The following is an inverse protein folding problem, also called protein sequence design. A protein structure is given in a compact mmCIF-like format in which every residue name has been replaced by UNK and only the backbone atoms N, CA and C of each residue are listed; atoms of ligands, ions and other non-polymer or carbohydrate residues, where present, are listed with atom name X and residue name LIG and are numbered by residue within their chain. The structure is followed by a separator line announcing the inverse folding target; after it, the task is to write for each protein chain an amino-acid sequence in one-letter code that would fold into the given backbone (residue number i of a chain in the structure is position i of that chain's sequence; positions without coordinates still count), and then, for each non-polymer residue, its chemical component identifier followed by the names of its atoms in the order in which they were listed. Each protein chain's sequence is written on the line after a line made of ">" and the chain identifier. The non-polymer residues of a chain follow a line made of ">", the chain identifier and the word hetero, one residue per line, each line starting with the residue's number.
data_IF_499410015215
#
_entry.id   IF_499410015215
#
_cell.length_a   1.000
_cell.length_b   1.000
_cell.length_c   1.000
_cell.angle_alpha   90.00
_cell.angle_beta   90.00
_cell.angle_gamma   90.00
#
_symmetry.space_group_name_H-M   'P 1'
#
loop_
_entity.id
_entity.type
_entity.pdbx_description
1 polymer ?
#
# COMPACT_ATOMS: atom_id res chain seq x y z
N UNK A 1 23.01 39.53 14.42
CA UNK A 1 21.41 39.88 14.37
C UNK A 1 20.52 40.03 15.58
N UNK A 2 20.24 40.54 16.30
CA UNK A 2 19.81 41.06 17.62
C UNK A 2 18.57 40.34 18.01
N UNK A 3 18.38 38.65 18.10
CA UNK A 3 17.45 38.23 18.31
C UNK A 3 16.68 38.65 19.27
N UNK A 4 17.26 39.20 20.44
CA UNK A 4 16.65 39.96 21.87
C UNK A 4 15.66 41.01 21.36
N UNK A 5 15.61 42.21 21.18
CA UNK A 5 14.70 42.74 20.88
C UNK A 5 13.22 41.77 20.18
N UNK A 6 13.77 41.01 18.84
CA UNK A 6 12.22 40.36 18.39
C UNK A 6 11.54 39.54 19.78
N UNK A 7 12.45 38.68 20.65
CA UNK A 7 11.35 37.66 21.46
C UNK A 7 10.96 38.76 22.64
N UNK A 8 11.48 40.05 22.44
CA UNK A 8 10.97 41.03 24.00
C UNK A 8 9.45 41.57 22.91
N UNK A 9 9.97 41.80 22.17
CA UNK A 9 8.92 42.25 21.20
C UNK A 9 7.34 40.90 21.49
N UNK A 10 7.56 40.23 20.69
CA UNK A 10 6.80 38.65 20.94
C UNK A 10 5.94 38.38 22.51
N UNK A 11 6.47 38.96 23.34
CA UNK A 11 6.64 38.78 25.13
C UNK A 11 5.30 39.81 25.30
N UNK A 12 5.16 40.97 24.22
CA UNK A 12 4.26 42.09 24.78
C UNK A 12 2.81 41.24 23.76
N UNK A 13 2.93 40.93 23.06
CA UNK A 13 1.67 40.42 22.01
C UNK A 13 1.63 38.52 22.14
N UNK A 14 1.11 38.18 23.28
CA UNK A 14 1.27 36.66 23.57
C UNK A 14 0.38 36.14 22.84
N UNK A 15 -1.25 36.96 22.21
CA UNK A 15 -2.53 35.95 22.41
C UNK A 15 -1.83 35.98 20.56
N UNK A 16 -1.28 36.84 20.08
CA UNK A 16 -0.92 36.60 17.99
C UNK A 16 -0.11 35.76 18.24
N UNK A 17 0.70 35.62 18.41
CA UNK A 17 1.95 34.80 18.46
C UNK A 17 2.20 33.29 18.99
N UNK A 18 1.04 33.37 20.05
CA UNK A 18 0.82 32.35 20.62
C UNK A 18 -0.60 31.23 19.25
N UNK A 19 -1.40 32.03 19.00
CA UNK A 19 -1.95 31.52 17.51
C UNK A 19 -1.17 31.33 16.31
N UNK A 20 -0.28 32.32 16.29
CA UNK A 20 0.31 31.31 14.89
C UNK A 20 0.87 30.36 15.40
N UNK A 21 1.91 30.23 16.15
CA UNK A 21 2.46 28.83 16.72
C UNK A 21 2.01 27.73 16.87
N UNK A 22 0.57 27.94 17.38
CA UNK A 22 -0.25 26.73 17.66
C UNK A 22 -0.97 26.17 15.97
N UNK A 23 -1.48 27.37 15.47
CA UNK A 23 -1.90 26.98 13.97
C UNK A 23 -0.54 26.29 12.85
N UNK A 24 0.56 26.63 13.29
CA UNK A 24 1.53 25.92 12.63
C UNK A 24 1.78 24.55 13.09
N UNK A 25 2.10 24.34 14.38
CA UNK A 25 2.07 23.34 14.97
C UNK A 25 0.83 22.28 14.65
N UNK A 26 -0.67 23.00 14.53
CA UNK A 26 -1.47 21.82 14.55
C UNK A 26 -1.21 21.44 13.29
N UNK A 27 -0.80 22.21 12.14
CA UNK A 27 -0.91 21.99 10.49
C UNK A 27 0.45 20.96 10.25
N UNK A 28 1.15 21.04 11.02
CA UNK A 28 2.57 20.24 10.82
C UNK A 28 2.17 19.22 11.61
N UNK A 29 1.46 19.04 12.64
CA UNK A 29 1.54 17.53 13.32
C UNK A 29 0.16 16.99 12.25
N UNK A 30 -0.78 17.61 11.90
CA UNK A 30 -1.90 16.56 10.25
C UNK A 30 -0.90 16.20 8.92
N UNK A 31 -0.25 17.50 8.93
CA UNK A 31 0.45 17.09 7.23
C UNK A 31 1.62 16.64 7.50
N UNK A 32 2.40 15.79 8.61
CA UNK A 32 3.33 15.13 9.05
C UNK A 32 2.44 13.21 8.78
N UNK A 33 2.05 13.48 10.02
CA UNK A 33 0.95 12.46 9.58
C UNK A 33 -0.01 11.64 8.56
N UNK A 34 -0.26 12.65 7.55
CA UNK A 34 -1.25 12.30 6.06
C UNK A 34 -0.21 12.15 5.33
N UNK A 35 1.60 13.04 5.53
CA UNK A 35 2.21 12.53 4.51
C UNK A 35 2.78 10.98 5.06
N UNK A 36 3.12 10.45 6.11
CA UNK A 36 3.25 9.29 6.44
C UNK A 36 2.17 8.30 5.31
N UNK A 37 0.88 8.60 6.17
CA UNK A 37 -0.34 7.90 5.75
C UNK A 37 0.03 7.22 4.22
N UNK A 38 0.17 8.77 3.09
CA UNK A 38 0.12 8.43 1.90
C UNK A 38 1.45 7.26 1.48
N UNK A 39 2.48 7.83 2.03
CA UNK A 39 3.90 7.09 1.72
C UNK A 39 4.03 5.11 2.25
N UNK A 40 2.91 5.32 3.47
CA UNK A 40 2.43 4.06 3.61
C UNK A 40 2.11 3.28 2.59
N UNK A 41 0.84 3.75 2.31
CA UNK A 41 -0.39 3.07 1.03
C UNK A 41 1.31 2.83 -0.13
N UNK A 42 1.57 4.36 -0.27
CA UNK A 42 2.34 3.90 -2.05
C UNK A 42 3.29 3.06 -1.49
N UNK A 43 4.47 2.54 -0.61
CA UNK A 43 5.09 1.65 -0.46
C UNK A 43 4.50 0.35 -0.36
N UNK A 44 3.15 0.06 0.53
CA UNK A 44 2.22 -0.75 0.15
C UNK A 44 2.16 -0.97 -1.34
N UNK A 45 1.22 -0.19 -2.31
CA UNK A 45 1.47 -0.06 -3.46
C UNK A 45 3.11 -1.12 -4.40
N UNK A 46 4.05 -0.86 -3.71
CA UNK A 46 5.14 -1.66 -4.66
C UNK A 46 5.16 -2.95 -3.97
N UNK A 47 4.50 -3.30 -3.32
CA UNK A 47 4.70 -4.74 -2.78
C UNK A 47 5.02 -5.82 -3.69
N UNK A 48 5.95 -6.90 -3.42
CA UNK A 48 6.22 -7.96 -4.40
C UNK A 48 5.09 -9.02 -4.43
N UNK A 49 4.78 -9.52 -5.28
CA UNK A 49 3.48 -10.51 -5.20
C UNK A 49 4.20 -11.91 -5.49
N UNK A 50 5.78 -11.79 -6.00
CA UNK A 50 6.63 -13.20 -5.97
C UNK A 50 6.29 -13.62 -7.38
N UNK A 51 5.41 -13.21 -8.46
CA UNK A 51 5.21 -13.77 -10.14
C UNK A 51 5.36 -13.09 -10.73
N UNK A 52 5.89 -13.43 -11.99
CA UNK A 52 5.92 -12.58 -13.38
C UNK A 52 4.85 -12.31 -13.57
N UNK A 53 4.58 -10.67 -13.13
CA UNK A 53 3.00 -9.97 -13.35
C UNK A 53 2.75 -9.67 -14.54
N UNK A 54 4.57 -8.92 -15.62
CA UNK A 54 4.48 -8.77 -16.76
C UNK A 54 4.36 -10.14 -17.85
N UNK A 55 4.09 -11.20 -17.51
CA UNK A 55 4.40 -12.58 -18.80
C UNK A 55 2.51 -12.94 -18.57
N UNK A 56 2.02 -12.51 -17.95
CA UNK A 56 0.43 -13.54 -17.48
C UNK A 56 -0.52 -12.48 -17.76
N UNK A 57 -1.63 -13.14 -17.95
CA UNK A 57 -2.70 -12.62 -18.54
C UNK A 57 -3.77 -13.80 -17.68
N UNK A 58 -4.60 -13.41 -17.61
CA UNK A 58 -5.90 -13.88 -16.96
C UNK A 58 -7.44 -13.99 -17.31
N UNK A 59 -7.89 -15.01 -17.62
CA UNK A 59 -9.45 -15.15 -18.33
C UNK A 59 -10.34 -16.09 -17.48
N UNK A 60 -11.28 -15.38 -16.88
CA UNK A 60 -12.40 -15.69 -16.08
C UNK A 60 -14.05 -15.84 -17.12
N UNK A 61 -14.10 -17.89 -16.88
CA UNK A 61 -15.48 -18.48 -17.48
C UNK A 61 -16.10 -18.28 -16.83
N UNK A 62 -17.55 -18.14 -16.99
CA UNK A 62 -18.58 -18.70 -16.58
C UNK A 62 -19.48 -19.54 -17.43
N UNK A 63 -19.82 -20.18 -16.67
CA UNK A 63 -20.53 -21.09 -16.85
C UNK A 63 -22.19 -20.74 -16.65
N UNK A 64 -22.88 -21.12 -18.20
CA UNK A 64 -24.11 -20.20 -17.71
C UNK A 64 -25.08 -21.86 -17.62
N UNK A 65 -24.98 -23.03 -17.59
CA UNK A 65 -25.52 -24.53 -17.43
C UNK A 65 -24.80 -25.35 -16.54
N UNK A 66 -25.49 -25.70 -15.92
CA UNK A 66 -24.83 -27.01 -15.14
C UNK A 66 -24.08 -27.94 -16.15
N UNK A 67 -23.07 -28.46 -15.59
CA UNK A 67 -22.09 -29.41 -16.43
C UNK A 67 -22.12 -30.49 -16.14
N UNK A 68 -22.13 -31.52 -16.67
CA UNK A 68 -22.44 -33.16 -16.04
C UNK A 68 -21.10 -33.21 -15.81
N UNK A 69 -20.08 -33.13 -16.33
CA UNK A 69 -18.27 -32.99 -15.61
C UNK A 69 -17.68 -31.57 -16.02
N UNK A 70 -17.38 -31.50 -14.82
CA UNK A 70 -16.49 -30.20 -14.39
C UNK A 70 -15.17 -30.19 -14.68
N UNK A 71 -14.56 -31.23 -14.27
CA UNK A 71 -13.37 -32.03 -14.77
C UNK A 71 -12.87 -31.89 -15.60
N UNK A 72 -13.45 -32.84 -16.91
CA UNK A 72 -13.34 -32.94 -18.35
C UNK A 72 -13.54 -31.53 -19.46
N UNK A 73 -13.96 -30.63 -18.24
CA UNK A 73 -14.31 -29.24 -19.08
C UNK A 73 -12.96 -28.81 -18.80
N UNK A 74 -13.02 -28.76 -17.75
CA UNK A 74 -11.48 -28.07 -17.21
C UNK A 74 -10.19 -28.19 -18.02
N UNK A 75 -9.90 -29.81 -18.24
CA UNK A 75 -8.98 -30.29 -19.17
C UNK A 75 -9.10 -30.39 -20.68
N UNK A 76 -10.24 -29.92 -21.03
CA UNK A 76 -10.88 -29.38 -22.42
C UNK A 76 -9.84 -28.04 -22.73
N UNK A 77 -10.84 -27.23 -21.55
CA UNK A 77 -10.44 -25.89 -21.60
C UNK A 77 -8.61 -25.38 -21.51
N UNK A 78 -7.88 -26.38 -20.94
CA UNK A 78 -6.49 -26.17 -21.03
C UNK A 78 -5.99 -26.31 -21.75
N UNK A 79 -6.47 -27.48 -22.36
CA UNK A 79 -5.77 -28.50 -23.82
C UNK A 79 -6.31 -27.43 -24.98
N UNK A 80 -7.32 -26.35 -24.86
CA UNK A 80 -7.50 -25.39 -26.36
C UNK A 80 -6.45 -24.40 -26.20
N UNK A 81 -6.51 -24.16 -24.69
CA UNK A 81 -5.74 -22.26 -24.53
C UNK A 81 -4.04 -22.91 -24.87
N UNK A 82 -3.73 -24.55 -24.37
CA UNK A 82 -2.23 -24.47 -24.31
C UNK A 82 -1.65 -24.78 -26.00
N UNK A 83 -2.94 -25.00 -27.13
CA UNK A 83 -2.30 -24.89 -28.41
C UNK A 83 -2.90 -23.34 -28.89
N UNK A 84 -2.96 -22.52 -28.34
CA UNK A 84 -2.78 -20.99 -29.04
C UNK A 84 -1.04 -20.25 -28.94
N UNK A 85 -1.07 -20.27 -30.25
CA UNK A 85 0.51 -18.92 -30.61
C UNK A 85 1.11 -18.21 -29.39
N UNK A 86 1.83 -18.26 -29.13
CA UNK A 86 2.42 -18.05 -27.97
C UNK A 86 2.35 -17.85 -26.24
N UNK A 87 1.64 -18.85 -26.38
CA UNK A 87 1.07 -19.31 -25.08
C UNK A 87 2.38 -20.37 -24.53
N UNK A 88 2.88 -20.30 -23.16
CA UNK A 88 3.94 -20.86 -22.93
C UNK A 88 3.92 -21.88 -22.02
N UNK A 89 2.21 -21.21 -20.76
CA UNK A 89 1.82 -22.51 -19.51
C UNK A 89 0.71 -21.71 -19.58
N UNK A 90 -0.33 -22.47 -18.93
CA UNK A 90 -1.59 -22.50 -18.67
C UNK A 90 -2.04 -23.26 -17.55
N UNK A 91 -2.56 -22.85 -16.66
CA UNK A 91 -3.07 -23.20 -15.53
C UNK A 91 -4.35 -23.30 -14.87
N UNK A 92 -5.51 -23.79 -14.69
CA UNK A 92 -6.56 -23.31 -13.38
C UNK A 92 -5.88 -22.91 -12.21
N UNK A 93 -6.41 -21.67 -11.95
CA UNK A 93 -6.20 -20.93 -10.20
C UNK A 93 -8.04 -20.67 -9.76
N UNK A 94 -7.53 -21.15 -8.22
CA UNK A 94 -8.70 -20.98 -7.77
C UNK A 94 -8.84 -19.05 -6.97
N UNK A 95 -7.28 -18.70 -7.54
CA UNK A 95 -7.07 -17.08 -6.60
C UNK A 95 -5.88 -16.67 -7.27
N UNK A 96 -5.63 -15.55 -7.61
CA UNK A 96 -4.67 -14.81 -8.15
C UNK A 96 -4.06 -13.83 -6.94
N UNK A 97 -2.81 -13.80 -6.90
CA UNK A 97 -2.22 -12.44 -6.08
C UNK A 97 -3.02 -11.34 -6.26
N UNK A 98 -3.34 -10.48 -5.36
CA UNK A 98 -3.71 -8.81 -5.73
C UNK A 98 -5.50 -9.21 -6.17
N UNK A 99 -5.87 -10.56 -5.52
CA UNK A 99 -7.41 -10.59 -6.15
C UNK A 99 -8.71 -10.11 -4.98
N UNK A 100 -10.00 -10.20 -5.69
CA UNK A 100 -10.66 -9.45 -4.44
C UNK A 100 -10.85 -10.57 -3.40
N UNK A 101 -11.08 -12.10 -3.56
CA UNK A 101 -11.45 -12.95 -3.17
C UNK A 101 -9.97 -13.93 -3.08
N UNK A 102 -10.18 -14.19 -1.09
CA UNK A 102 -9.02 -15.10 -0.64
C UNK A 102 -9.27 -16.29 -0.38
N UNK A 103 -8.98 -17.28 -0.39
CA UNK A 103 -8.93 -18.53 -0.31
C UNK A 103 -7.59 -18.95 1.02
N UNK A 104 -8.29 -19.14 2.45
CA UNK A 104 -7.43 -19.16 3.49
C UNK A 104 -7.44 -20.46 4.46
N UNK A 105 -6.38 -21.30 4.89
CA UNK A 105 -6.49 -22.21 5.57
C UNK A 105 -5.70 -21.76 7.21
N UNK A 106 -6.37 -22.46 8.04
CA UNK A 106 -5.37 -22.21 9.16
C UNK A 106 -4.76 -23.47 9.43
N UNK A 107 -3.56 -22.79 9.95
CA UNK A 107 -2.23 -23.92 10.11
C UNK A 107 -1.76 -24.09 10.87
N UNK A 108 -1.65 -25.48 11.41
CA UNK A 108 -1.38 -26.14 12.72
C UNK A 108 0.07 -26.85 12.61
N UNK A 109 0.92 -26.81 14.10
CA UNK A 109 2.11 -27.97 13.61
C UNK A 109 1.75 -29.09 14.72
N UNK A 110 0.66 -29.30 15.09
CA UNK A 110 0.20 -30.28 15.99
C UNK A 110 -1.04 -30.57 15.86
N UNK A 111 -1.64 -32.00 15.26
CA UNK A 111 -3.45 -32.45 14.88
C UNK A 111 -4.03 -32.04 16.34
N UNK A 112 -3.30 -32.14 17.69
CA UNK A 112 -4.20 -31.35 19.22
C UNK A 112 -3.87 -30.38 19.10
N UNK A 113 -3.43 -29.52 18.69
CA UNK A 113 -2.91 -28.23 18.71
C UNK A 113 -4.35 -27.18 18.74
N UNK A 114 -4.80 -26.33 19.83
CA UNK A 114 -6.53 -26.09 19.81
C UNK A 114 -6.18 -24.48 18.91
N UNK A 115 -5.03 -23.49 18.79
CA UNK A 115 -5.18 -22.58 18.09
C UNK A 115 -4.21 -22.45 16.83
N UNK A 116 -4.26 -22.11 15.70
CA UNK A 116 -3.91 -22.24 14.99
C UNK A 116 -2.77 -21.32 14.71
N UNK A 117 -1.17 -21.40 14.30
CA UNK A 117 0.02 -21.50 14.71
C UNK A 117 0.48 -19.76 13.59
N UNK A 118 -0.43 -20.08 12.49
CA UNK A 118 -0.55 -18.77 11.80
C UNK A 118 -1.99 -19.15 10.49
N UNK A 119 -2.04 -18.10 9.64
CA UNK A 119 -2.90 -18.78 8.44
C UNK A 119 -2.46 -18.32 7.01
N UNK A 120 -2.61 -19.00 6.42
CA UNK A 120 -1.93 -18.97 4.78
C UNK A 120 -2.88 -19.13 3.84
N UNK A 121 -2.78 -18.13 3.00
CA UNK A 121 -3.21 -18.44 1.67
C UNK A 121 -3.16 -19.56 0.76
N UNK A 122 -4.31 -20.22 0.69
CA UNK A 122 -4.41 -21.41 -0.44
C UNK A 122 -4.77 -21.72 -1.59
N UNK A 123 -3.57 -21.81 -2.53
CA UNK A 123 -3.42 -21.82 -4.08
C UNK A 123 -3.40 -23.49 -4.90
N UNK A 124 -4.40 -23.38 -5.64
CA UNK A 124 -4.78 -25.25 -5.46
C UNK A 124 -3.83 -25.33 -7.22
N UNK A 125 -3.24 -26.45 -7.61
CA UNK A 125 -2.77 -26.95 -8.49
C UNK A 125 -1.11 -27.11 -8.82
N UNK A 126 -0.71 -28.20 -9.75
CA UNK A 126 0.63 -27.97 -9.86
C UNK A 126 1.71 -27.42 -10.37
N UNK A 127 0.84 -27.40 -11.84
CA UNK A 127 1.00 -26.83 -13.16
C UNK A 127 1.17 -25.05 -12.62
N UNK A 128 0.62 -24.15 -11.16
CA UNK A 128 0.81 -23.08 -10.69
C UNK A 128 2.13 -22.44 -10.39
N UNK A 129 3.13 -23.10 -9.91
CA UNK A 129 4.27 -22.59 -9.97
C UNK A 129 5.39 -21.91 -10.91
N UNK A 130 5.31 -22.82 -11.68
CA UNK A 130 5.71 -22.78 -13.40
C UNK A 130 5.06 -21.77 -14.21
N UNK A 131 4.02 -21.73 -14.02
CA UNK A 131 3.00 -20.91 -14.56
C UNK A 131 3.36 -19.37 -14.38
N UNK A 132 2.70 -19.29 -12.83
CA UNK A 132 3.47 -17.91 -12.18
C UNK A 132 4.87 -17.09 -11.97
N UNK A 133 5.66 -18.17 -12.87
CA UNK A 133 7.20 -18.41 -12.63
C UNK A 133 7.89 -18.28 -11.41
N UNK A 134 7.02 -18.97 -10.37
CA UNK A 134 8.19 -18.67 -9.28
C UNK A 134 9.06 -19.54 -8.59
N UNK A 135 9.94 -18.58 -8.09
CA UNK A 135 11.16 -19.47 -7.79
C UNK A 135 11.24 -20.00 -7.05
N UNK A 136 12.27 -21.30 -7.24
CA UNK A 136 12.09 -22.47 -5.97
C UNK A 136 13.56 -22.50 -5.52
N UNK A 137 13.47 -22.22 -3.54
CA UNK A 137 14.29 -22.00 -3.05
C UNK A 137 14.86 -23.35 -2.55
N UNK A 138 14.08 -24.21 -2.16
CA UNK A 138 14.83 -25.54 -2.11
C UNK A 138 13.52 -26.84 -1.89
N UNK A 139 13.64 -28.01 -2.25
CA UNK A 139 13.25 -28.86 -2.51
C UNK A 139 12.81 -29.22 -3.76
N UNK A 140 11.07 -29.12 -4.24
CA UNK A 140 11.23 -29.33 -6.03
C UNK A 140 9.39 -29.00 -5.92
N UNK A 141 8.97 -28.65 -7.00
CA UNK A 141 7.55 -28.54 -7.15
C UNK A 141 6.73 -29.72 -6.95
N UNK A 142 5.31 -29.44 -7.10
CA UNK A 142 4.00 -30.51 -6.77
C UNK A 142 4.54 -31.05 -8.70
N UNK A 143 3.90 -32.59 -8.48
CA UNK A 143 3.76 -33.20 -9.79
C UNK A 143 2.60 -33.58 -10.31
N UNK A 144 2.43 -33.40 -11.35
CA UNK A 144 0.94 -33.61 -12.35
C UNK A 144 0.13 -35.05 -11.22
N UNK A 145 0.82 -36.49 -11.19
CA UNK A 145 0.55 -37.38 -10.81
C UNK A 145 0.09 -37.46 -9.18
N UNK A 146 0.67 -36.34 -8.11
CA UNK A 146 0.46 -36.42 -6.81
C UNK A 146 -1.03 -35.11 -6.63
N UNK A 147 -1.60 -34.69 -7.90
CA UNK A 147 -2.71 -33.72 -8.07
C UNK A 147 -4.07 -34.53 -8.25
N UNK A 148 -5.37 -34.40 -6.94
CA UNK A 148 -6.55 -34.98 -7.01
C UNK A 148 -7.34 -33.73 -7.21
N UNK A 149 -8.50 -34.27 -7.97
CA UNK A 149 -9.81 -33.63 -8.21
C UNK A 149 -10.62 -33.40 -6.84
N UNK A 150 -10.69 -32.34 -7.03
CA UNK A 150 -11.03 -31.26 -5.13
C UNK A 150 -12.16 -32.49 -4.94
N UNK A 151 -13.43 -32.65 -5.66
CA UNK A 151 -14.39 -33.78 -4.74
C UNK A 151 -14.22 -34.94 -4.45
N UNK A 152 -12.90 -35.27 -4.92
CA UNK A 152 -12.29 -36.79 -4.08
C UNK A 152 -11.87 -36.51 -2.99
N UNK A 153 -11.14 -35.58 -3.06
CA UNK A 153 -10.24 -34.78 -1.56
C UNK A 153 -11.98 -34.31 -0.62
N UNK A 154 -12.38 -33.89 -0.92
CA UNK A 154 -13.61 -32.99 -0.06
C UNK A 154 -14.41 -34.44 0.24
N UNK A 155 -14.94 -35.54 -0.19
CA UNK A 155 -15.27 -36.71 0.43
C UNK A 155 -14.62 -37.78 1.10
N UNK A 156 -13.50 -37.63 0.84
CA UNK A 156 -12.61 -38.43 1.55
C UNK A 156 -12.36 -37.65 2.84
N UNK A 157 -12.12 -36.57 3.12
CA UNK A 157 -12.39 -35.47 4.17
C UNK A 157 -13.70 -35.88 5.05
N UNK A 158 -14.55 -35.52 4.52
CA UNK A 158 -15.60 -35.45 5.05
C UNK A 158 -16.17 -37.01 5.70
N UNK A 159 -15.70 -37.94 5.09
CA UNK A 159 -15.78 -39.32 5.47
C UNK A 159 -14.65 -39.80 6.59
N UNK A 160 -13.72 -38.52 6.50
CA UNK A 160 -12.94 -39.08 7.64
C UNK A 160 -12.00 -39.75 6.78
N UNK A 161 -11.40 -40.23 5.79
CA UNK A 161 -10.62 -40.70 4.96
C UNK A 161 -9.56 -39.80 5.22
N UNK A 162 -8.32 -39.84 5.92
CA UNK A 162 -6.92 -38.63 5.66
C UNK A 162 -5.80 -39.42 4.63
N UNK A 163 -5.96 -40.58 4.46
CA UNK A 163 -4.61 -41.69 4.23
C UNK A 163 -5.21 -41.55 2.30
N UNK A 164 -6.28 -40.93 1.36
CA UNK A 164 -6.67 -40.91 0.20
C UNK A 164 -5.52 -39.26 -0.06
N UNK A 165 -5.27 -38.64 0.75
CA UNK A 165 -4.20 -36.96 0.22
C UNK A 165 -3.21 -37.14 0.42
N UNK A 166 -2.41 -37.58 -0.82
CA UNK A 166 -1.13 -37.41 -0.49
C UNK A 166 -0.72 -35.89 -0.20
N UNK A 167 -0.41 -35.77 0.54
CA UNK A 167 -0.50 -34.76 1.10
C UNK A 167 0.75 -33.73 0.93
N UNK A 168 0.92 -33.57 -0.30
CA UNK A 168 2.13 -32.65 -0.65
C UNK A 168 2.20 -31.31 -0.34
N UNK A 169 2.88 -30.16 -0.30
CA UNK A 169 2.98 -28.82 -0.18
C UNK A 169 3.62 -28.46 -0.55
N UNK A 170 3.84 -27.00 -1.36
CA UNK A 170 4.68 -26.33 -1.38
C UNK A 170 4.45 -24.95 -0.24
N UNK A 171 5.27 -24.48 0.01
CA UNK A 171 5.09 -23.25 0.79
C UNK A 171 6.43 -21.78 0.66
N UNK A 172 5.58 -21.00 0.93
CA UNK A 172 7.29 -19.68 1.00
C UNK A 172 8.05 -19.96 1.91
N UNK A 173 9.12 -18.93 1.43
CA UNK A 173 10.17 -18.72 2.25
C UNK A 173 9.60 -17.83 3.90
N UNK A 174 8.52 -16.84 3.59
CA UNK A 174 8.35 -16.71 4.61
C UNK A 174 7.47 -17.58 5.78
N UNK A 175 6.29 -18.09 5.34
CA UNK A 175 5.87 -19.02 6.29
C UNK A 175 6.59 -20.52 6.74
N UNK A 176 7.76 -20.96 6.09
CA UNK A 176 8.53 -21.53 6.05
C UNK A 176 9.85 -20.55 7.43
N UNK A 177 10.04 -19.96 7.66
CA UNK A 177 10.93 -18.97 8.70
C UNK A 177 9.80 -18.66 9.68
N UNK A 178 8.44 -18.07 9.95
CA UNK A 178 7.78 -18.16 10.59
C UNK A 178 7.46 -19.51 11.70
N UNK A 179 7.06 -20.64 10.71
CA UNK A 179 7.23 -22.01 11.09
C UNK A 179 8.08 -23.17 12.09
N UNK A 180 9.19 -22.45 11.06
CA UNK A 180 10.45 -23.03 11.99
C UNK A 180 11.57 -22.28 12.08
N UNK A 181 11.68 -20.70 12.83
CA UNK A 181 12.91 -19.73 12.79
C UNK A 181 14.32 -20.80 12.62
N UNK A 182 14.91 -20.73 11.96
CA UNK A 182 16.45 -21.01 11.74
C UNK A 182 16.38 -22.69 11.27
N UNK A 183 15.19 -23.19 11.54
CA UNK A 183 15.06 -24.56 10.86
C UNK A 183 15.13 -25.39 9.41
N UNK A 184 15.27 -26.47 8.81
CA UNK A 184 14.90 -26.78 7.56
C UNK A 184 13.11 -26.91 7.74
N UNK A 185 12.16 -26.47 6.70
CA UNK A 185 10.99 -27.03 6.41
C UNK A 185 11.02 -27.87 5.89
N UNK A 186 11.83 -28.49 4.72
CA UNK A 186 11.44 -29.58 3.78
C UNK A 186 11.03 -31.06 4.79
N UNK A 187 10.28 -32.04 4.31
CA UNK A 187 10.02 -33.27 4.69
C UNK A 187 8.56 -32.64 6.31
N UNK A 188 9.01 -31.86 6.34
CA UNK A 188 8.05 -31.62 7.88
C UNK A 188 6.70 -31.54 7.34
N UNK A 189 5.90 -32.05 8.77
CA UNK A 189 4.23 -31.84 8.46
C UNK A 189 3.80 -30.73 9.32
N UNK A 190 2.53 -30.21 8.42
CA UNK A 190 1.10 -29.03 9.03
C UNK A 190 0.11 -29.61 8.56
N UNK A 191 -0.46 -29.31 9.50
CA UNK A 191 -1.88 -29.75 9.41
C UNK A 191 -3.04 -28.78 9.38
N UNK A 192 -4.09 -29.28 8.26
CA UNK A 192 -5.18 -28.14 7.84
C UNK A 192 -6.03 -28.96 8.75
N UNK A 193 -6.65 -28.71 9.90
CA UNK A 193 -7.66 -29.38 10.71
C UNK A 193 -6.84 -30.54 11.41
N UNK A 194 -7.30 -31.61 11.17
CA UNK A 194 -6.73 -33.49 11.37
C UNK A 194 -6.06 -33.55 9.81
N UNK A 195 -5.73 -33.07 8.41
CA UNK A 195 -5.07 -33.19 7.66
C UNK A 195 -3.74 -33.13 7.83
N UNK A 196 -2.88 -33.97 8.04
CA UNK A 196 -1.33 -33.42 7.98
C UNK A 196 -1.06 -33.36 6.25
N UNK A 197 -0.34 -32.61 6.12
CA UNK A 197 0.20 -32.27 4.86
C UNK A 197 2.06 -31.70 4.83
N UNK A 198 2.87 -32.53 4.31
CA UNK A 198 4.17 -32.64 4.42
C UNK A 198 4.79 -31.66 3.11
N UNK A 199 5.51 -30.84 3.60
CA UNK A 199 6.74 -29.64 2.70
C UNK A 199 7.56 -30.23 2.16
N UNK A 200 6.91 -30.30 0.53
CA UNK A 200 7.68 -30.98 -0.33
C UNK A 200 8.99 -30.11 -1.00
N UNK A 201 8.40 -28.42 -0.97
CA UNK A 201 9.15 -27.59 -1.66
C UNK A 201 8.93 -26.01 -0.55
N UNK A 202 10.02 -24.90 -1.01
CA UNK A 202 9.68 -23.82 -0.76
C UNK A 202 10.24 -23.03 -1.61
N UNK A 203 8.94 -21.87 -1.66
CA UNK A 203 9.46 -20.84 -2.89
C UNK A 203 9.63 -19.47 -2.39
N UNK A 204 10.44 -18.67 -3.27
CA UNK A 204 10.62 -17.85 -2.56
C UNK A 204 9.77 -16.71 -1.93
N UNK A 205 9.00 -16.44 -2.66
CA UNK A 205 7.42 -15.27 -2.45
C UNK A 205 6.47 -15.87 -3.25
N UNK A 206 5.13 -15.34 -2.97
CA UNK A 206 3.72 -16.06 -2.95
C UNK A 206 2.73 -15.13 -2.63
N UNK A 207 2.41 -14.07 -3.30
CA UNK A 207 1.48 -13.43 -2.52
C UNK A 207 0.12 -13.68 -2.21
N UNK A 208 -0.50 -13.61 -0.41
CA UNK A 208 -1.75 -13.68 -0.52
C UNK A 208 -2.78 -13.14 -1.51
N UNK A 209 -3.67 -13.91 -1.94
CA UNK A 209 -4.78 -12.56 -3.07
C UNK A 209 -5.58 -11.33 -2.18
N UNK A 210 -5.64 -11.59 -0.76
CA UNK A 210 -5.99 -10.69 -0.40
C UNK A 210 -4.32 -9.88 0.70
N UNK A 211 -3.88 -9.38 0.31
CA UNK A 211 -2.66 -9.30 1.04
C UNK A 211 -2.66 -7.49 1.45
N UNK A 212 -3.51 -7.28 2.18
CA UNK A 212 -3.74 -6.10 2.78
C UNK A 212 -2.53 -5.40 3.48
N UNK A 213 -2.12 -6.81 4.13
CA UNK A 213 -0.94 -6.60 5.36
C UNK A 213 0.50 -7.22 5.01
N UNK A 214 1.30 -6.34 5.20
CA UNK A 214 3.03 -7.09 4.92
C UNK A 214 3.60 -8.14 5.52
N UNK A 215 2.95 -7.95 6.75
CA UNK A 215 3.78 -9.21 7.25
C UNK A 215 3.10 -10.78 6.68
N UNK A 216 1.82 -10.20 6.80
CA UNK A 216 1.30 -11.96 6.29
C UNK A 216 0.83 -12.18 5.32
N UNK A 217 1.25 -11.25 3.94
CA UNK A 217 0.99 -10.85 2.55
C UNK A 217 1.62 -12.23 1.54
N UNK A 218 2.71 -12.34 2.20
CA UNK A 218 3.77 -13.58 1.44
C UNK A 218 3.28 -14.92 2.28
N UNK A 219 2.34 -15.40 3.84
CA UNK A 219 1.68 -16.68 4.04
C UNK A 219 1.34 -16.93 2.96
N UNK A 220 1.53 -18.30 1.98
CA UNK A 220 0.97 -18.94 1.19
C UNK A 220 1.19 -20.62 0.98
N UNK A 221 0.71 -21.15 0.67
CA UNK A 221 0.87 -22.42 0.11
C UNK A 221 -0.33 -22.92 -1.41
N UNK A 222 0.28 -24.29 -1.48
CA UNK A 222 0.16 -24.40 -2.79
C UNK A 222 -0.03 -25.94 -2.70
N UNK A 223 -1.20 -26.65 -2.74
CA UNK A 223 -1.90 -27.88 -2.19
C UNK A 223 -2.04 -28.46 -3.82
N UNK A 224 -2.15 -29.64 -3.95
CA UNK A 224 -1.82 -31.26 -5.29
C UNK A 224 -3.59 -30.66 -5.24
N UNK A 225 -4.78 -30.04 -5.49
CA UNK A 225 -5.74 -30.53 -5.85
C UNK A 225 -6.07 -29.98 -6.94
N UNK A 226 -6.58 -29.93 -7.96
CA UNK A 226 -7.98 -29.54 -9.63
C UNK A 226 -8.54 -29.34 -9.27
N UNK A 227 -9.17 -27.88 -9.27
CA UNK A 227 -10.49 -27.50 -9.25
C UNK A 227 -11.43 -27.97 -10.82
N UNK A 228 -12.69 -28.37 -10.93
CA UNK A 228 -13.02 -28.32 -11.84
C UNK A 228 -13.69 -26.96 -12.22
N UNK A 229 -14.35 -27.18 -13.60
CA UNK A 229 -14.72 -26.00 -14.15
C UNK A 229 -16.23 -25.80 -13.65
N UNK A 230 -16.31 -24.90 -12.29
CA UNK A 230 -17.24 -24.33 -11.37
C UNK A 230 -17.97 -23.14 -12.15
N UNK A 231 -18.33 -22.23 -11.34
CA UNK A 231 -19.30 -21.11 -12.13
C UNK A 231 -18.39 -20.03 -11.80
N UNK A 232 -17.38 -19.96 -11.61
CA UNK A 232 -16.57 -19.21 -12.03
C UNK A 232 -15.12 -19.20 -11.74
N UNK A 233 -14.38 -19.64 -13.01
CA UNK A 233 -13.49 -20.55 -13.23
C UNK A 233 -12.06 -19.35 -13.97
N UNK A 234 -10.81 -19.27 -13.01
CA UNK A 234 -9.61 -18.65 -13.84
C UNK A 234 -8.67 -19.42 -14.24
N UNK A 235 -8.55 -19.18 -15.45
CA UNK A 235 -7.33 -19.31 -15.98
C UNK A 235 -6.45 -18.52 -16.37
N UNK A 236 -5.29 -19.12 -15.52
CA UNK A 236 -3.75 -18.26 -15.70
C UNK A 236 -3.14 -18.47 -16.99
N UNK A 237 -2.99 -17.77 -17.55
CA UNK A 237 -1.87 -17.92 -19.10
C UNK A 237 -0.69 -17.50 -18.68
N UNK A 238 0.61 -17.67 -19.08
CA UNK A 238 1.81 -17.58 -19.26
C UNK A 238 2.13 -17.44 -20.72
N UNK A 239 3.01 -15.90 -20.50
CA UNK A 239 3.27 -15.52 -22.57
C UNK A 239 4.38 -14.78 -22.49
N UNK A 240 4.68 -14.48 -23.60
CA UNK A 240 6.12 -13.41 -23.71
C UNK A 240 5.33 -11.87 -23.43
N UNK A 241 5.89 -11.15 -22.33
CA UNK A 241 5.30 -9.41 -22.19
C UNK A 241 4.39 -9.00 -22.93
N UNK A 242 5.22 -8.97 -24.18
CA UNK A 242 5.38 -8.45 -25.49
C UNK A 242 4.06 -9.26 -26.17
N UNK A 243 3.45 -9.96 -26.21
CA UNK A 243 2.30 -11.13 -26.66
C UNK A 243 1.21 -10.77 -25.91
N UNK A 244 0.86 -10.33 -25.09
CA UNK A 244 0.12 -10.50 -23.90
C UNK A 244 -1.51 -10.50 -24.65
N UNK A 245 -1.64 -9.37 -25.10
CA UNK A 245 -2.44 -8.86 -25.34
C UNK A 245 -3.42 -9.86 -26.82
N UNK A 246 -2.65 -9.92 -27.62
CA UNK A 246 -2.82 -10.97 -28.73
C UNK A 246 -3.16 -12.24 -28.24
N UNK A 247 -2.39 -13.02 -27.16
CA UNK A 247 -2.24 -14.22 -26.38
C UNK A 247 -3.82 -13.96 -25.61
N UNK A 248 -4.70 -13.31 -25.68
CA UNK A 248 -5.54 -13.25 -24.25
C UNK A 248 -6.34 -13.27 -25.66
N UNK A 249 -6.61 -12.22 -26.50
CA UNK A 249 -7.95 -11.92 -27.55
C UNK A 249 -7.99 -13.26 -28.18
N UNK A 250 -6.37 -14.19 -28.85
CA UNK A 250 -6.68 -15.58 -29.32
C UNK A 250 -7.47 -16.41 -28.38
N UNK A 251 -6.73 -16.70 -27.27
CA UNK A 251 -7.37 -17.42 -26.04
C UNK A 251 -9.05 -17.50 -25.81
N UNK A 252 -9.54 -16.19 -25.82
CA UNK A 252 -10.78 -15.89 -25.70
C UNK A 252 -11.61 -16.05 -26.97
N UNK A 253 -11.03 -15.95 -28.07
CA UNK A 253 -11.42 -16.62 -29.26
C UNK A 253 -11.40 -18.35 -29.54
N UNK A 254 -10.65 -18.62 -29.00
CA UNK A 254 -10.03 -20.47 -29.22
C UNK A 254 -11.21 -20.87 -28.09
N UNK A 255 -11.40 -20.47 -26.91
CA UNK A 255 -12.26 -20.88 -25.85
C UNK A 255 -13.62 -20.69 -26.76
N UNK A 256 -14.41 -19.50 -27.00
CA UNK A 256 -15.45 -19.42 -27.77
C UNK A 256 -15.69 -20.19 -29.23
N UNK A 257 -14.95 -20.47 -29.86
CA UNK A 257 -15.08 -20.96 -30.71
C UNK A 257 -14.78 -22.76 -30.32
N UNK A 258 -14.88 -23.41 -29.41
CA UNK A 258 -14.58 -24.66 -28.94
C UNK A 258 -16.21 -24.76 -28.13
N UNK A 259 -16.58 -23.90 -27.57
CA UNK A 259 -17.89 -24.03 -27.09
C UNK A 259 -18.49 -22.60 -26.92
N UNK A 260 -19.39 -22.22 -27.98
CA UNK A 260 -20.18 -20.45 -28.00
C UNK A 260 -20.48 -20.75 -26.94
N UNK A 261 -21.21 -21.74 -25.92
CA UNK A 261 -22.03 -20.97 -25.01
C UNK A 261 -21.22 -20.78 -24.02
N UNK A 262 -19.77 -20.49 -23.62
CA UNK A 262 -18.78 -20.11 -22.83
C UNK A 262 -19.05 -18.43 -22.66
N UNK A 263 -19.26 -18.09 -21.23
CA UNK A 263 -19.51 -16.62 -20.59
C UNK A 263 -18.33 -16.14 -20.43
N UNK A 264 -16.90 -15.19 -21.40
CA UNK A 264 -15.76 -14.83 -20.54
C UNK A 264 -16.58 -13.41 -20.06
N UNK A 265 -15.94 -13.51 -18.61
CA UNK A 265 -16.54 -12.74 -17.52
C UNK A 265 -15.82 -11.63 -17.35
N UNK A 266 -14.17 -12.20 -17.57
CA UNK A 266 -13.50 -11.02 -17.16
C UNK A 266 -12.39 -11.65 -17.94
N UNK A 267 -11.84 -10.77 -19.00
CA UNK A 267 -10.51 -11.03 -20.02
C UNK A 267 -9.70 -9.85 -19.37
N UNK A 268 -8.34 -9.72 -18.91
CA UNK A 268 -6.95 -8.97 -18.17
C UNK A 268 -5.88 -9.17 -18.51
N UNK A 269 -5.19 -8.59 -18.51
CA UNK A 269 -3.72 -8.58 -17.95
C UNK A 269 -3.04 -8.38 -16.77
N UNK A 270 -2.33 -8.91 -16.58
CA UNK A 270 -1.83 -8.51 -14.88
C UNK A 270 -1.58 -7.60 -14.23
N UNK A 271 -0.81 -6.89 -15.49
CA UNK A 271 -0.89 -4.80 -14.78
C UNK A 271 -2.15 -4.76 -14.47
N UNK A 272 -3.49 -4.65 -15.31
CA UNK A 272 -4.47 -4.74 -14.76
C UNK A 272 -5.06 -4.77 -13.63
N UNK A 273 -4.92 -6.21 -13.05
CA UNK A 273 -5.08 -6.60 -11.84
C UNK A 273 -4.35 -5.98 -10.78
N UNK A 274 -3.65 -5.66 -10.97
CA UNK A 274 -2.13 -5.15 -10.17
C UNK A 274 -3.14 -3.48 -9.89
N UNK A 275 -3.55 -2.96 -10.88
CA UNK A 275 -3.85 -1.65 -10.85
C UNK A 275 -5.18 -1.19 -10.11
N UNK A 276 -6.28 -2.35 -10.76
CA UNK A 276 -7.26 -2.29 -9.72
C UNK A 276 -7.52 -2.69 -8.87
N UNK A 277 -6.51 -3.31 -8.04
CA UNK A 277 -6.45 -3.53 -6.41
C UNK A 277 -5.69 -2.59 -5.62
N UNK A 278 -5.44 -1.98 -6.36
CA UNK A 278 -4.50 -0.34 -5.76
C UNK A 278 -5.36 0.48 -6.39
N UNK A 279 -6.24 1.03 -6.79
CA UNK A 279 -7.37 1.99 -7.48
C UNK A 279 -7.92 2.57 -6.36
N UNK A 280 -8.30 1.99 -4.69
CA UNK A 280 -9.05 2.30 -3.90
C UNK A 280 -7.61 3.19 -2.79
N UNK A 281 -6.15 2.77 -2.81
CA UNK A 281 -5.19 3.03 -1.83
C UNK A 281 -4.70 4.32 -3.17
N UNK A 282 -4.93 4.49 -4.49
CA UNK A 282 -4.63 5.48 -5.47
C UNK A 282 -5.43 6.28 -4.72
N UNK A 283 -6.40 6.30 -5.28
CA UNK A 283 -7.69 7.56 -5.06
C UNK A 283 -7.70 8.09 -3.49
N UNK A 284 -7.68 7.22 -3.19
CA UNK A 284 -7.45 7.47 -1.13
C UNK A 284 -6.21 8.58 -1.10
N UNK A 285 -5.23 8.15 -1.71
CA UNK A 285 -3.70 8.77 -1.56
C UNK A 285 -3.97 10.26 -2.36
N UNK A 286 -4.95 10.42 -3.50
CA UNK A 286 -5.34 11.67 -4.24
C UNK A 286 -5.92 12.08 -3.58
N UNK A 287 -7.13 11.85 -3.07
CA UNK A 287 -8.01 13.18 -1.65
C UNK A 287 -7.12 13.37 -0.74
N UNK A 288 -6.30 12.51 0.45
CA UNK A 288 -5.80 13.03 1.20
C UNK A 288 -4.68 14.18 1.00
N UNK A 289 -3.99 13.78 -0.68
CA UNK A 289 -2.92 15.00 -1.38
C UNK A 289 -3.64 16.37 -1.21
N UNK A 290 -5.06 15.98 -1.78
CA UNK A 290 -6.07 17.38 -1.73
C UNK A 290 -6.27 18.10 -1.13
N UNK A 291 -6.44 17.42 0.34
CA UNK A 291 -7.07 18.12 1.59
C UNK A 291 -5.53 18.53 2.12
N UNK A 292 -4.37 17.92 2.30
CA UNK A 292 -3.19 18.78 2.41
C UNK A 292 -2.81 19.73 1.94
N UNK A 293 -3.04 19.87 0.34
CA UNK A 293 -2.87 20.88 -0.12
C UNK A 293 -3.98 22.48 -0.25
N UNK A 294 -5.14 21.74 0.70
CA UNK A 294 -6.19 22.52 0.58
C UNK A 294 -5.63 23.04 2.10
N UNK A 295 -5.26 22.79 3.15
CA UNK A 295 -5.22 22.88 4.67
C UNK A 295 -3.72 23.50 4.54
N UNK A 296 -2.61 23.64 3.95
CA UNK A 296 -1.72 24.42 3.36
C UNK A 296 -1.95 25.77 2.78
N UNK A 297 -3.16 25.94 1.95
CA UNK A 297 -3.43 26.91 1.60
C UNK A 297 -4.12 28.19 2.66
N UNK A 298 -4.86 27.49 3.42
CA UNK A 298 -5.50 28.14 4.30
C UNK A 298 -4.81 28.62 5.66
N UNK A 299 -3.92 27.64 5.75
CA UNK A 299 -2.82 28.15 7.15
C UNK A 299 -1.80 29.14 6.25
N UNK A 300 -1.24 29.32 5.18
CA UNK A 300 -0.93 30.34 4.21
C UNK A 300 -1.67 31.43 4.10
N UNK A 301 -2.81 31.79 4.17
CA UNK A 301 -3.94 32.83 4.29
C UNK A 301 -3.71 33.26 5.72
N UNK A 302 -4.35 32.29 6.82
CA UNK A 302 -4.23 32.53 8.22
C UNK A 302 -2.74 33.18 8.94
N UNK A 303 -1.88 32.96 8.07
CA UNK A 303 -0.34 33.99 8.25
C UNK A 303 -0.22 34.92 7.85
N UNK A 304 -0.60 34.55 6.43
CA UNK A 304 -0.75 36.00 5.94
C UNK A 304 -1.64 37.47 6.41
N UNK A 305 -2.92 37.05 6.97
CA UNK A 305 -3.68 37.43 8.09
C UNK A 305 -3.11 37.82 8.98
N UNK A 306 -2.77 37.27 9.95
CA UNK A 306 -1.97 38.04 11.31
C UNK A 306 -0.50 38.06 11.08
N UNK A 307 -0.03 38.21 10.10
CA UNK A 307 1.02 38.83 9.41
C UNK A 307 0.47 40.33 9.19
N UNK A 308 -0.51 40.52 8.08
CA UNK A 308 -0.96 41.68 8.14
C UNK A 308 -1.64 42.74 9.08
N UNK A 309 -2.30 41.95 9.55
CA UNK A 309 -2.47 42.47 11.26
C UNK A 309 -1.55 43.35 11.97
N UNK A 310 -0.46 42.35 12.09
CA UNK A 310 0.72 42.49 13.01
C UNK A 310 1.77 43.83 12.09
N UNK A 311 1.53 43.57 11.17
CA UNK A 311 2.09 45.09 10.21
C UNK A 311 1.00 46.40 10.06
N UNK A 312 0.18 45.90 10.50
CA UNK A 312 -1.27 47.07 10.55
C UNK A 312 -0.91 47.81 11.73
N UNK A 313 -0.83 46.60 13.01
CA UNK A 313 -0.59 47.38 14.84
C UNK A 313 0.85 48.22 14.74
N UNK A 314 1.77 48.14 14.20
CA UNK A 314 3.16 48.37 14.42
C UNK A 314 3.71 49.20 13.36
N UNK A 315 2.31 49.70 12.29
CA UNK A 315 2.66 50.83 11.23
C UNK A 315 4.11 52.14 12.12
N UNK A 316 3.39 52.60 13.06
CA UNK A 316 3.81 53.79 13.64
C UNK A 316 5.22 53.57 13.92
N UNK A 317 5.60 52.50 14.47
CA UNK A 317 6.87 51.87 15.28
C UNK A 317 8.04 51.64 13.79
N UNK A 318 7.27 51.25 12.80
CA UNK A 318 8.30 50.81 11.53
C UNK A 318 8.60 52.43 10.77
N UNK A 319 7.60 53.35 11.13
CA UNK A 319 7.35 54.47 10.29
C UNK A 319 8.30 55.75 10.84
N UNK A 320 9.05 55.32 12.33
CA UNK A 320 9.80 56.01 13.45
C UNK A 320 11.32 55.18 12.76
N UNK A 321 11.66 53.93 12.73
CA UNK A 321 12.60 53.21 12.22
C UNK A 321 13.05 53.61 11.07
N UNK A 322 12.13 53.83 10.13
CA UNK A 322 12.38 53.90 8.91
C UNK A 322 13.09 55.94 8.58
N UNK A 323 12.23 56.61 9.57
CA UNK A 323 12.56 57.82 9.46
C UNK A 323 14.09 58.27 10.49
N UNK A 324 14.79 57.34 11.03
CA UNK A 324 15.54 57.18 11.45
C UNK A 324 16.99 56.11 11.05
N UNK A 325 16.82 56.08 9.94
CA UNK A 325 17.89 55.47 8.67
C UNK A 325 17.54 54.38 8.43
N UNK A 326 16.89 53.18 8.95
CA UNK A 326 16.58 51.97 8.42
C UNK A 326 15.96 51.86 7.17
N UNK A 327 16.72 50.90 6.39
CA UNK A 327 16.56 50.83 4.93
C UNK A 327 15.45 49.32 4.90
N UNK A 328 14.90 49.39 3.73
CA UNK A 328 13.57 48.66 3.88
C UNK A 328 14.12 47.05 3.58
N UNK A 329 15.10 46.86 3.32
CA UNK A 329 15.82 45.60 3.77
C UNK A 329 15.80 44.79 5.00
N UNK A 330 16.00 46.40 6.10
CA UNK A 330 16.50 45.88 7.13
C UNK A 330 15.00 45.36 7.89
N UNK A 331 14.57 45.94 7.07
CA UNK A 331 12.71 45.48 7.98
C UNK A 331 12.18 44.70 7.36
N UNK A 332 12.22 44.31 6.08
CA UNK A 332 12.17 42.79 5.50
C UNK A 332 12.64 41.50 6.09
N UNK A 333 13.82 41.97 6.27
CA UNK A 333 14.73 40.61 7.30
C UNK A 333 14.04 40.58 8.33
N UNK A 334 13.66 41.70 9.56
CA UNK A 334 13.55 41.60 10.57
C UNK A 334 11.87 40.77 10.85
N UNK A 335 11.28 41.41 9.80
CA UNK A 335 9.46 40.52 9.74
C UNK A 335 10.12 38.89 9.50
N UNK A 336 10.71 38.37 8.05
CA UNK A 336 11.23 37.26 8.19
C UNK A 336 11.76 36.43 8.85
N UNK A 337 12.31 37.10 9.69
CA UNK A 337 13.16 36.31 11.14
C UNK A 337 12.41 36.31 12.23
N UNK A 338 11.30 37.24 12.18
CA UNK A 338 10.24 37.02 13.24
C UNK A 338 9.43 35.95 13.13
N UNK A 339 9.16 35.70 11.46
CA UNK A 339 8.19 34.75 11.61
C UNK A 339 9.22 33.08 11.14
N UNK A 340 10.62 33.04 10.85
CA UNK A 340 10.69 32.20 10.86
C UNK A 340 11.18 31.32 11.74
N UNK A 341 11.75 32.39 13.53
CA UNK A 341 11.51 32.04 14.98
C UNK A 341 10.12 31.64 15.28
N UNK A 342 9.23 31.66 15.00
CA UNK A 342 7.87 30.96 15.40
C UNK A 342 7.30 30.16 14.44
N UNK A 343 7.38 30.19 13.19
CA UNK A 343 7.93 29.00 12.63
C UNK A 343 8.45 27.46 13.45
N UNK A 344 10.02 28.05 12.92
CA UNK A 344 10.38 26.93 14.13
C UNK A 344 9.61 26.61 15.80
N UNK A 345 9.37 27.42 16.41
CA UNK A 345 8.62 26.94 17.78
C UNK A 345 7.74 25.95 17.42
N UNK A 346 6.78 26.34 16.36
CA UNK A 346 5.49 25.78 16.52
C UNK A 346 5.74 24.33 14.93
N UNK A 347 6.68 24.34 14.60
CA UNK A 347 7.24 23.44 13.94
C UNK A 347 7.67 22.11 15.07
N UNK A 348 8.90 22.86 15.80
CA UNK A 348 9.24 21.69 17.25
C UNK A 348 8.35 20.88 17.88
N UNK A 349 6.91 21.52 18.35
CA UNK A 349 5.86 22.18 19.17
C UNK A 349 4.76 20.93 18.28
N UNK A 350 4.69 21.05 16.74
CA UNK A 350 4.07 20.17 16.31
C UNK A 350 4.60 18.90 15.84
N UNK A 351 5.85 18.18 15.95
CA UNK A 351 6.76 17.48 15.83
C UNK A 351 6.52 16.53 16.90
N UNK A 352 6.80 17.18 18.31
CA UNK A 352 6.36 16.44 19.12
C UNK A 352 5.12 16.11 19.75
N UNK A 353 3.70 16.71 19.14
CA UNK A 353 2.38 16.57 19.25
C UNK A 353 2.41 15.05 17.87
N UNK A 354 3.00 15.04 16.77
CA UNK A 354 2.72 14.12 15.64
C UNK A 354 3.50 12.69 16.47
N UNK A 355 4.68 12.95 16.78
CA UNK A 355 5.14 11.50 17.61
C UNK A 355 4.39 11.41 18.46
N UNK A 356 3.75 12.38 19.36
CA UNK A 356 2.66 12.02 20.61
C UNK A 356 1.30 10.66 20.12
N UNK A 357 0.72 11.69 18.50
CA UNK A 357 -0.21 10.93 18.50
C UNK A 357 0.24 9.36 17.89
N UNK A 358 1.42 9.78 16.98
CA UNK A 358 1.70 8.29 16.69
C UNK A 358 2.05 7.26 16.92
N UNK A 359 2.39 7.27 18.60
CA UNK A 359 2.84 6.44 20.11
C UNK A 359 1.13 6.00 20.08
N UNK A 360 0.31 7.17 20.13
CA UNK A 360 -1.23 6.90 20.60
C UNK A 360 -1.42 5.90 19.52
N UNK A 361 -1.46 6.34 18.20
CA UNK A 361 -2.19 5.42 17.48
C UNK A 361 -1.65 4.33 17.48
N UNK A 362 -0.14 3.88 17.75
CA UNK A 362 0.32 2.83 17.75
C UNK A 362 -0.05 1.89 18.37
N UNK A 363 -0.27 2.13 20.05
CA UNK A 363 -1.14 1.37 21.10
C UNK A 363 -2.78 0.68 20.79
N UNK A 364 -3.11 1.18 19.66
CA UNK A 364 -4.73 1.01 18.94
C UNK A 364 -4.90 0.17 17.88
N UNK A 365 -3.70 0.80 17.01
CA UNK A 365 -3.38 0.21 15.72
C UNK A 365 -1.83 -0.35 15.47
N UNK A 366 -2.06 -1.94 15.11
CA UNK A 366 -0.68 -2.06 14.72
C UNK A 366 0.24 -1.70 13.60
N UNK A 367 0.39 -0.31 13.72
CA UNK A 367 1.11 0.28 12.06
C UNK A 367 2.67 0.24 12.66
N UNK A 368 3.21 0.31 11.15
CA UNK A 368 4.51 0.05 11.79
C UNK A 368 5.23 1.97 11.90
N UNK A 369 6.64 1.26 12.92
CA UNK A 369 7.37 2.65 13.28
C UNK A 369 7.33 3.78 12.16
N UNK A 370 7.06 4.82 12.67
CA UNK A 370 7.30 6.66 11.91
C UNK A 370 9.17 5.94 11.59
N UNK A 371 9.26 6.12 10.44
CA UNK A 371 10.99 6.50 9.79
C UNK A 371 10.86 7.79 10.61
N UNK A 372 12.17 8.19 10.93
CA UNK A 372 12.05 9.78 11.83
C UNK A 372 12.57 10.22 10.86
N UNK A 373 12.84 9.85 9.40
CA UNK A 373 12.90 10.81 8.04
C UNK A 373 12.07 11.49 7.39
N UNK A 374 11.03 11.39 7.48
CA UNK A 374 10.07 12.09 7.65
C UNK A 374 9.89 13.82 8.21
N UNK A 375 10.28 13.31 9.43
CA UNK A 375 10.22 14.87 10.21
C UNK A 375 10.35 16.10 9.17
N UNK A 376 11.78 15.73 8.85
CA UNK A 376 12.62 17.01 8.24
C UNK A 376 12.18 17.67 6.95
N UNK A 377 10.97 16.56 6.28
CA UNK A 377 10.79 16.68 4.67
C UNK A 377 9.75 17.27 5.59
N UNK A 378 8.62 17.16 5.93
CA UNK A 378 7.11 17.93 6.50
C UNK A 378 7.80 19.48 6.98
N UNK A 379 9.03 19.49 7.72
CA UNK A 379 9.45 20.49 8.34
C UNK A 379 10.19 21.80 7.21
N UNK A 380 10.61 21.12 6.60
CA UNK A 380 11.07 21.56 5.27
C UNK A 380 10.21 22.32 4.07
N UNK A 381 9.08 21.65 4.04
CA UNK A 381 7.54 21.85 3.21
C UNK A 381 6.78 23.01 4.07
N UNK A 382 6.62 23.27 5.35
CA UNK A 382 6.22 24.49 6.21
C UNK A 382 7.32 25.70 6.23
N UNK A 383 8.69 25.13 6.58
CA UNK A 383 9.07 25.94 6.14
C UNK A 383 9.25 27.00 5.02
N UNK A 384 9.25 26.31 4.23
CA UNK A 384 9.30 27.29 2.59
C UNK A 384 7.74 27.98 2.66
N UNK A 385 6.63 27.22 2.72
CA UNK A 385 5.27 27.75 2.79
C UNK A 385 5.06 28.93 3.47
N UNK A 386 5.77 28.98 4.99
CA UNK A 386 5.57 29.91 5.97
C UNK A 386 6.10 30.72 5.49
N UNK A 387 7.63 30.90 5.11
CA UNK A 387 8.31 31.88 4.28
C UNK A 387 8.14 33.04 3.29
N UNK A 388 7.03 32.01 2.51
CA UNK A 388 6.39 32.14 1.38
C UNK A 388 4.92 33.36 1.38
N UNK A 389 4.26 32.90 2.10
CA UNK A 389 3.12 33.05 3.11
C UNK A 389 3.21 34.61 3.60
N UNK A 390 4.81 34.99 4.22
CA UNK A 390 4.79 35.98 5.04
C UNK A 390 5.74 37.04 3.76
N UNK A 391 6.14 36.89 2.62
CA UNK A 391 6.55 37.52 1.54
C UNK A 391 5.50 39.28 1.52
N UNK A 392 4.81 38.83 1.04
CA UNK A 392 3.43 39.53 0.82
C UNK A 392 3.57 40.59 1.75
N UNK A 393 3.28 40.64 2.59
CA UNK A 393 3.21 41.29 4.34
C UNK A 393 4.42 41.89 4.70
N UNK A 394 5.51 41.17 4.24
CA UNK A 394 6.94 41.65 5.04
C UNK A 394 7.14 42.84 3.76
N UNK A 395 6.92 42.67 2.75
CA UNK A 395 6.97 43.64 1.70
C UNK A 395 6.15 44.69 1.62
N UNK A 396 4.92 44.78 2.00
CA UNK A 396 4.05 45.28 2.21
C UNK A 396 4.23 46.96 3.64
N UNK A 397 4.86 46.31 4.71
CA UNK A 397 5.35 46.51 5.80
C UNK A 397 6.75 47.13 5.19
N UNK A 398 7.75 47.03 4.34
CA UNK A 398 9.15 47.63 4.04
C UNK A 398 8.71 48.61 3.06
N UNK A 399 7.09 48.84 2.57
CA UNK A 399 7.26 49.88 1.28
C UNK A 399 6.27 51.07 2.49
N UNK A 400 6.09 50.98 3.81
CA UNK A 400 5.54 51.88 4.55
C UNK A 400 6.83 53.34 4.34
N UNK A 401 5.95 54.83 3.63
CA UNK A 401 6.98 55.77 4.11
C UNK A 401 7.10 56.52 5.46
N UNK A 402 8.84 57.04 5.54
CA UNK A 402 9.04 57.45 6.75
C UNK A 402 7.64 58.64 7.16
N UNK A 403 6.86 59.23 6.03
CA UNK A 403 6.10 60.54 6.66
C UNK A 403 5.00 59.95 7.96
N UNK A 404 4.99 58.26 7.45
CA UNK A 404 3.51 57.74 8.40
C UNK A 404 4.05 58.04 9.83
N UNK A 405 5.22 58.30 10.19
CA UNK A 405 5.75 58.70 11.74
C UNK A 405 5.59 59.93 12.20
N UNK A 406 4.75 61.05 11.24
CA UNK A 406 4.91 62.53 11.43
C UNK A 406 3.62 62.88 11.52
N UNK A 407 2.50 62.15 10.55
CA UNK A 407 0.82 61.87 10.79
C UNK A 407 0.68 61.52 11.54
N UNK A 408 0.04 62.35 12.87
CA UNK A 408 -0.80 62.48 14.25
C UNK A 408 -2.32 62.35 13.32
N UNK A 409 -2.64 60.98 13.75
CA UNK A 409 -4.35 61.21 13.73
C UNK A 409 -4.29 61.12 15.13
#
# INVERSE_FOLDING_TARGET
>A
MELRPILSTLRRHKTTAWLLILEIALTCAIVCNAVFMINHRLQHMQMSTGIDEHALVQIQVAEVAPLADIYARAREDLAVIRQVPGVQAVTLVNQVPLGSSSSNASIFLDPAQRQPTLNAGTYFGADLAPTMGLRLLAGRYLRPEEVLDSDIVLKAVANGDTDVIAPVTVITQAMAQRLWPGGEALGKMIYLGSIGVRVVGVVAELARANAYDDVTAQYSMILPMFMGAGKDQSYLIRTRPQDRHAVLKAAVAALKKADPRRVVTTQRTYDEVREKFFENDRSMAGILVGAIVALLIVTALGIVGLASFWVAQRRRTIGVRRALGATRRNILVYFQTENFLLATIGIALGMVLAYGINLFLMMHYELPRLPAVYFPVGAIALWLIGQVAVLGPALRAAAVPPVVATRSV
#
